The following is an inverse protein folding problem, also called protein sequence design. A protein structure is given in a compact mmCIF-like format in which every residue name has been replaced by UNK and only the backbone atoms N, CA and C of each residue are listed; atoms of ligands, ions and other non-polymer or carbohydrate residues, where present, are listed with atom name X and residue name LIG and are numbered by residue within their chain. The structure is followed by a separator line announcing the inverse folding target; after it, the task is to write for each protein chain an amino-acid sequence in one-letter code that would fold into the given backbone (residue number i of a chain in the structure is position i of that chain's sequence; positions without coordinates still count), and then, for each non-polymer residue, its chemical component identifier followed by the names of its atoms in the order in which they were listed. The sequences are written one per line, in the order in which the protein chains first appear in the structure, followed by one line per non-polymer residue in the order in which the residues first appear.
data_IF_168645868871
#
_entry.id   IF_168645868871
#
_cell.length_a   1.000
_cell.length_b   1.000
_cell.length_c   1.000
_cell.angle_alpha   90.00
_cell.angle_beta   90.00
_cell.angle_gamma   90.00
#
_symmetry.space_group_name_H-M   'P 1'
#
loop_
_entity.id
_entity.type
_entity.pdbx_description
1 polymer ?
#
# COMPACT_ATOMS: atom_id res chain seq x y z
N UNK A 1 2.19 17.33 -0.67
CA UNK A 1 0.85 16.67 -1.54
C UNK A 1 -0.27 15.88 -0.95
N UNK A 2 -1.17 16.39 -1.95
CA UNK A 2 -2.25 15.53 -1.69
C UNK A 2 -2.70 14.56 -1.14
N UNK A 3 -3.43 14.10 0.01
CA UNK A 3 -3.75 12.24 0.12
C UNK A 3 -4.63 11.92 -1.04
N UNK A 4 -3.91 10.81 -1.16
CA UNK A 4 -5.39 9.86 -2.21
C UNK A 4 -6.44 9.68 -1.72
N UNK A 5 -7.52 9.55 -2.09
CA UNK A 5 -8.82 9.51 -2.23
C UNK A 5 -9.09 7.93 -2.55
N UNK A 6 -10.09 6.98 -2.31
CA UNK A 6 -10.65 6.38 -3.10
C UNK A 6 -10.89 5.87 -4.69
N UNK A 7 -11.80 7.19 -4.84
CA UNK A 7 -11.58 7.42 -6.08
C UNK A 7 -10.44 7.81 -7.23
N UNK A 8 -9.13 7.85 -6.20
CA UNK A 8 -7.67 7.96 -6.85
C UNK A 8 -7.01 6.55 -7.61
N UNK A 9 -7.53 5.53 -6.36
CA UNK A 9 -7.42 4.32 -7.04
C UNK A 9 -7.43 3.43 -8.16
N UNK A 10 -6.61 2.79 -8.49
CA UNK A 10 -7.03 2.26 -9.78
C UNK A 10 -7.17 0.65 -9.42
N UNK A 11 -7.40 0.08 -8.85
CA UNK A 11 -7.89 -1.04 -8.48
C UNK A 11 -9.43 -1.54 -7.53
N UNK A 12 -10.48 -2.18 -7.76
CA UNK A 12 -11.43 -2.98 -7.04
C UNK A 12 -10.99 -3.24 -5.66
N UNK A 13 -11.41 -2.71 -4.68
CA UNK A 13 -11.12 -3.57 -3.53
C UNK A 13 -11.96 -3.49 -2.46
N UNK A 14 -12.35 -4.33 -1.40
CA UNK A 14 -13.49 -4.61 -0.09
C UNK A 14 -13.22 -3.62 0.68
N UNK A 15 -14.20 -2.50 1.01
CA UNK A 15 -14.25 -1.47 1.47
C UNK A 15 -15.68 -1.93 2.97
N UNK A 16 -15.69 -3.04 3.41
CA UNK A 16 -15.97 -3.46 4.65
C UNK A 16 -14.80 -3.25 5.39
N UNK A 17 -16.16 -2.63 6.75
CA UNK A 17 -15.10 -2.90 8.24
C UNK A 17 -15.29 -3.46 8.74
N UNK A 18 -13.94 -4.48 9.05
CA UNK A 18 -14.23 -5.32 10.08
C UNK A 18 -14.70 -5.30 11.22
N UNK A 19 -15.94 -5.69 11.40
CA UNK A 19 -16.74 -5.77 12.74
C UNK A 19 -15.88 -6.24 13.93
N UNK A 20 -14.92 -6.75 13.95
CA UNK A 20 -13.63 -7.59 14.91
C UNK A 20 -12.65 -6.96 15.63
N UNK A 21 -12.65 -5.76 15.21
CA UNK A 21 -11.24 -5.50 15.73
C UNK A 21 -11.89 -4.14 16.92
N UNK A 22 -12.10 -5.00 18.18
CA UNK A 22 -11.76 -4.18 19.28
C UNK A 22 -10.59 -3.80 19.53
N UNK A 23 -10.43 -2.06 19.39
CA UNK A 23 -9.61 -1.41 19.38
C UNK A 23 -8.33 -1.73 20.65
N UNK A 24 -9.16 -2.23 21.19
CA UNK A 24 -7.65 -2.65 23.05
C UNK A 24 -6.79 -4.17 22.37
N UNK A 25 -7.27 -4.57 21.44
CA UNK A 25 -5.82 -5.88 20.80
C UNK A 25 -4.98 -5.45 20.07
N UNK A 26 -5.39 -4.09 19.57
CA UNK A 26 -4.57 -3.79 18.10
C UNK A 26 -3.29 -3.38 18.29
N UNK A 27 -2.04 -3.76 19.72
CA UNK A 27 -0.99 -3.41 20.10
C UNK A 27 -0.72 -4.58 20.13
N UNK A 28 -0.14 -5.76 19.12
CA UNK A 28 1.48 -6.39 19.25
C UNK A 28 1.29 -6.86 17.98
N UNK A 29 2.76 -6.23 16.94
CA UNK A 29 3.35 -6.96 15.84
C UNK A 29 2.71 -7.11 14.93
N UNK A 30 3.42 -6.62 13.84
CA UNK A 30 3.40 -7.51 12.17
C UNK A 30 1.92 -6.91 11.88
N UNK A 31 1.31 -6.00 11.53
CA UNK A 31 0.51 -5.68 10.79
C UNK A 31 0.56 -5.95 9.58
N UNK A 32 -0.04 -7.24 9.01
CA UNK A 32 0.20 -7.47 7.57
C UNK A 32 -0.71 -6.92 6.81
N UNK A 33 -0.72 -6.17 5.43
CA UNK A 33 -0.80 -5.58 4.67
C UNK A 33 -2.04 -6.27 3.65
N UNK A 34 -2.83 -6.45 4.21
CA UNK A 34 -4.69 -6.75 3.02
C UNK A 34 -4.39 -6.13 2.32
N UNK A 35 -3.68 -6.42 0.41
CA UNK A 35 -4.15 -6.08 -0.39
C UNK A 35 -5.34 -6.04 -1.22
N UNK A 36 -6.01 -6.74 -0.20
CA UNK A 36 -7.60 -6.51 -1.11
C UNK A 36 -8.65 -5.91 -0.10
N UNK A 37 -7.89 -4.86 0.70
CA UNK A 37 -8.57 -4.12 1.96
C UNK A 37 -8.52 -2.68 1.35
N UNK A 38 -9.37 -1.69 0.80
CA UNK A 38 -9.51 -0.79 0.23
C UNK A 38 -8.94 0.43 1.60
N UNK A 39 -9.45 0.19 2.95
CA UNK A 39 -9.11 1.30 3.81
C UNK A 39 -7.42 0.80 3.89
N UNK A 40 -6.63 -0.29 4.04
CA UNK A 40 -5.84 -0.87 4.63
C UNK A 40 -4.66 -0.09 3.82
N UNK A 41 -4.95 -0.48 2.09
CA UNK A 41 -3.92 -0.02 0.93
C UNK A 41 -3.57 1.42 0.98
N UNK A 42 -4.82 2.39 1.15
CA UNK A 42 -5.08 3.61 1.11
C UNK A 42 -3.97 4.36 1.83
N UNK A 43 -4.39 3.60 3.65
CA UNK A 43 -3.49 3.98 4.37
C UNK A 43 -2.23 3.36 4.45
N UNK A 44 -1.74 2.26 3.47
CA UNK A 44 -0.29 2.38 3.80
C UNK A 44 0.38 2.79 2.42
N UNK A 45 -0.33 3.53 1.39
CA UNK A 45 0.23 4.23 0.13
C UNK A 45 0.22 5.48 0.72
N UNK A 46 -0.57 6.37 1.51
CA UNK A 46 -0.75 7.50 2.00
C UNK A 46 0.31 7.71 3.40
N UNK A 47 0.93 6.63 4.17
CA UNK A 47 2.13 6.66 4.87
C UNK A 47 3.05 6.55 4.14
N UNK A 48 3.13 6.24 3.10
CA UNK A 48 4.57 5.84 2.27
C UNK A 48 5.27 6.86 1.84
N UNK A 49 6.28 6.94 2.26
CA UNK A 49 8.03 8.22 2.28
C UNK A 49 8.66 7.84 1.80
N UNK A 50 9.32 8.91 1.21
CA UNK A 50 10.84 8.92 0.30
C UNK A 50 11.75 8.77 0.97
N UNK A 51 12.97 8.80 0.25
CA UNK A 51 14.37 8.89 1.36
C UNK A 51 14.44 10.40 2.77
N UNK A 52 14.61 9.88 3.42
CA UNK A 52 14.33 10.94 4.52
C UNK A 52 13.04 11.66 5.14
N UNK A 53 12.05 10.65 5.02
CA UNK A 53 10.84 10.90 4.81
C UNK A 53 9.93 12.18 4.29
N UNK A 54 10.70 12.15 2.95
CA UNK A 54 10.03 13.14 1.78
C UNK A 54 8.59 12.63 1.58
N UNK A 55 7.33 13.76 1.26
CA UNK A 55 6.30 12.87 0.79
C UNK A 55 6.25 12.67 -0.87
N UNK A 56 5.37 11.63 -0.85
CA UNK A 56 5.64 11.33 -2.69
C UNK A 56 4.15 11.65 -3.41
N UNK A 57 4.81 11.91 -4.79
CA UNK A 57 3.39 12.56 -5.27
C UNK A 57 2.56 11.50 -6.05
N UNK A 58 1.60 11.76 -5.68
CA UNK A 58 0.14 10.62 -6.34
C UNK A 58 0.47 9.68 -6.95
N UNK A 59 1.09 10.27 -8.05
CA UNK A 59 1.93 9.10 -9.32
C UNK A 59 2.49 8.01 -8.31
N UNK A 60 3.39 8.61 -7.74
CA UNK A 60 4.31 7.59 -7.23
C UNK A 60 3.92 6.54 -6.05
N UNK A 61 2.79 7.08 -5.21
CA UNK A 61 1.93 5.96 -5.03
C UNK A 61 1.22 5.07 -5.50
N UNK A 62 0.45 5.66 -6.51
CA UNK A 62 -0.71 4.77 -7.73
C UNK A 62 0.44 3.91 -8.59
N UNK A 63 2.19 4.20 -8.80
CA UNK A 63 2.98 2.99 -9.00
C UNK A 63 2.91 2.09 -8.32
N UNK A 64 3.11 2.16 -6.73
CA UNK A 64 3.36 1.31 -5.93
C UNK A 64 2.16 0.14 -5.86
N UNK A 65 0.90 1.12 -5.70
CA UNK A 65 -0.22 0.42 -5.55
C UNK A 65 -0.31 -0.92 -6.97
N UNK A 66 -0.24 -0.62 -8.38
CA UNK A 66 0.06 -1.14 -9.53
C UNK A 66 1.13 -1.99 -9.55
N UNK A 67 2.50 -1.94 -8.61
CA UNK A 67 3.35 -3.21 -8.23
C UNK A 67 3.11 -4.54 -7.57
N UNK A 68 2.06 -4.05 -6.58
CA UNK A 68 1.54 -4.77 -5.47
C UNK A 68 0.21 -5.31 -5.82
N UNK A 69 -0.43 -4.77 -6.42
CA UNK A 69 -1.69 -5.88 -7.31
C UNK A 69 -1.32 -6.50 -8.27
N UNK A 70 -0.23 -6.42 -9.19
CA UNK A 70 0.00 -6.65 -10.59
C UNK A 70 1.49 -8.15 -10.56
N UNK A 71 2.30 -7.52 -9.46
CA UNK A 71 3.64 -8.34 -9.37
C UNK A 71 3.85 -9.18 -7.99
N UNK A 72 3.47 -8.23 -6.96
CA UNK A 72 3.81 -8.57 -5.58
C UNK A 72 2.87 -9.93 -5.21
N UNK A 73 3.58 -11.18 -5.12
CA UNK A 73 2.60 -12.39 -4.62
C UNK A 73 3.40 -12.67 -3.47
N UNK A 74 2.46 -12.84 -2.37
CA UNK A 74 2.90 -13.32 -1.26
C UNK A 74 0.59 -13.15 -0.28
N UNK A 75 0.83 -14.19 0.30
CA UNK A 75 -0.45 -14.08 0.98
C UNK A 75 -0.68 -12.73 2.25
N UNK A 76 0.14 -12.67 3.12
CA UNK A 76 0.01 -12.22 4.28
C UNK A 76 1.47 -11.63 5.03
N UNK A 77 2.38 -10.91 3.91
CA UNK A 77 3.25 -10.00 4.19
C UNK A 77 3.21 -8.88 5.57
N UNK A 78 3.72 -8.44 6.58
CA UNK A 78 4.03 -7.13 6.89
C UNK A 78 4.63 -5.98 5.95
N UNK A 79 4.07 -4.82 6.32
CA UNK A 79 3.75 -3.61 5.80
C UNK A 79 5.71 -3.16 5.80
N UNK A 80 6.70 -3.18 6.60
CA UNK A 80 7.82 -3.31 5.78
C UNK A 80 8.55 -3.95 5.13
N UNK A 81 7.94 -5.18 5.24
CA UNK A 81 8.48 -6.38 3.91
C UNK A 81 7.76 -6.17 2.60
N UNK A 82 6.59 -5.46 2.30
CA UNK A 82 5.76 -4.71 1.07
C UNK A 82 6.77 -3.64 0.79
N UNK A 83 7.60 -2.64 1.93
CA UNK A 83 8.24 -1.60 1.60
C UNK A 83 9.38 -1.86 0.73
N UNK A 84 9.65 -2.70 1.96
CA UNK A 84 11.36 -3.05 1.08
C UNK A 84 11.15 -3.96 -0.31
N UNK A 85 10.67 -4.95 -0.43
CA UNK A 85 10.08 -5.50 -1.78
C UNK A 85 9.76 -4.63 -3.17
N UNK A 86 9.11 -3.53 -2.41
CA UNK A 86 8.86 -2.48 -3.41
C UNK A 86 10.04 -1.52 -4.16
N UNK A 87 11.13 -1.14 -2.78
CA UNK A 87 11.95 -0.31 -3.28
C UNK A 87 12.88 -1.64 -3.80
N UNK A 88 13.22 -2.64 -3.95
CA UNK A 88 14.08 -3.87 -4.61
C UNK A 88 13.56 -3.82 -5.97
N UNK A 89 12.36 -3.18 -5.96
CA UNK A 89 11.90 -3.77 -7.28
C UNK A 89 11.17 -2.54 -8.16
N UNK A 90 11.60 -1.34 -7.15
CA UNK A 90 11.20 -0.04 -8.33
C UNK A 90 12.04 -0.14 -9.58
N UNK A 91 13.29 0.15 -9.71
CA UNK A 91 13.94 0.56 -11.08
C UNK A 91 13.27 -0.27 -12.30
N UNK A 92 13.20 -1.63 -11.61
CA UNK A 92 12.40 -2.45 -12.91
C UNK A 92 11.11 -2.47 -12.97
N UNK A 93 10.44 -2.02 -12.12
CA UNK A 93 9.26 -2.08 -12.37
C UNK A 93 8.27 -0.83 -12.76
N UNK A 94 8.63 0.20 -12.38
CA UNK A 94 8.27 1.71 -12.24
C UNK A 94 8.57 2.27 -13.84
N UNK A 95 9.22 1.73 -14.41
CA UNK A 95 9.20 1.95 -15.92
C UNK A 95 8.06 1.41 -16.81
N UNK A 96 7.58 0.30 -16.09
CA UNK A 96 6.89 -0.48 -16.64
C UNK A 96 5.33 -0.16 -16.88
N UNK A 97 5.33 1.10 -15.81
CA UNK A 97 3.99 1.23 -15.09
C UNK A 97 2.85 1.85 -16.48
N UNK A 98 2.03 1.54 -16.84
CA UNK A 98 0.90 1.99 -18.04
C UNK A 98 0.13 2.94 -18.20
N UNK A 99 0.84 4.21 -17.17
CA UNK A 99 -0.10 5.34 -16.50
C UNK A 99 0.94 6.79 -16.67
#
# INVERSE_FOLDING_TARGET
MPALKRSDLRYEYSWKVSEGDNPKLIEKDAHHLSRNEGYEMLLYLNKLTGEKGADLPVKTRLIVEWMLKEHFKSTAPGRATVTEWVVDNWQKLSPLYPG
#
